data_IF_936351143627
#
_entry.id   IF_936351143627
#
_cell.length_a   1.000
_cell.length_b   1.000
_cell.length_c   1.000
_cell.angle_alpha   90.00
_cell.angle_beta   90.00
_cell.angle_gamma   90.00
#
_symmetry.space_group_name_H-M   'P 1'
#
loop_
_entity.id
_entity.type
_entity.pdbx_description
1 polymer ?
#
# COMPACT_ATOMS: atom_id res chain seq x y z
N UNK A 1 -1.07 15.74 -22.67
CA UNK A 1 -1.31 14.89 -21.59
C UNK A 1 -2.83 15.40 -21.40
N UNK A 2 -3.65 14.62 -22.88
CA UNK A 2 -5.05 14.78 -22.43
C UNK A 2 -5.66 13.49 -22.78
N UNK A 3 -5.22 12.54 -22.26
CA UNK A 3 -6.06 10.78 -22.95
C UNK A 3 -7.04 10.42 -21.96
N UNK A 4 -7.34 11.28 -21.33
CA UNK A 4 -8.86 10.62 -20.44
C UNK A 4 -8.02 9.18 -19.68
N UNK A 5 -7.27 8.94 -19.95
CA UNK A 5 -6.95 7.62 -19.47
C UNK A 5 -6.55 7.49 -17.88
N UNK A 6 -6.96 6.62 -17.21
CA UNK A 6 -6.74 6.28 -16.22
C UNK A 6 -4.89 5.82 -15.66
N UNK A 7 -3.94 6.42 -15.22
CA UNK A 7 -2.90 6.90 -15.60
C UNK A 7 -2.11 5.82 -13.51
N UNK A 8 -2.83 6.06 -13.39
CA UNK A 8 -2.89 5.44 -11.66
C UNK A 8 -3.52 5.44 -10.81
N UNK A 9 -3.48 4.75 -9.34
CA UNK A 9 -4.28 4.22 -8.43
C UNK A 9 -3.68 4.83 -7.37
N UNK A 10 -4.03 4.77 -5.95
CA UNK A 10 -3.87 5.03 -4.87
C UNK A 10 -4.49 3.87 -3.78
N UNK A 11 -3.58 2.99 -2.77
CA UNK A 11 -4.07 2.33 -1.79
C UNK A 11 -4.30 2.96 -0.65
N UNK A 12 -5.55 3.20 -0.31
CA UNK A 12 -5.98 3.88 1.02
C UNK A 12 -6.46 2.65 1.86
N UNK A 13 -5.71 2.67 2.63
CA UNK A 13 -5.74 1.82 3.63
C UNK A 13 -7.50 2.26 4.63
N UNK A 14 -8.29 1.19 5.19
CA UNK A 14 -9.44 0.93 5.65
C UNK A 14 -9.36 -0.33 6.54
N UNK A 15 -9.72 -0.45 7.80
CA UNK A 15 -9.72 -1.08 8.95
C UNK A 15 -11.39 -1.80 9.33
N UNK A 16 -11.45 -2.84 8.37
CA UNK A 16 -12.83 -3.42 8.89
C UNK A 16 -12.61 -4.33 10.44
N UNK A 17 -13.41 -3.57 11.34
CA UNK A 17 -13.95 -3.95 12.46
C UNK A 17 -14.72 -5.06 12.11
N UNK A 18 -14.78 -6.04 13.05
CA UNK A 18 -15.85 -7.11 12.73
C UNK A 18 -16.66 -6.57 14.10
N UNK A 19 -17.01 -6.00 14.94
CA UNK A 19 -18.10 -5.22 15.12
C UNK A 19 -18.37 -3.83 15.50
N UNK A 20 -17.15 -3.40 15.36
CA UNK A 20 -17.15 -1.34 15.23
C UNK A 20 -17.02 -1.14 13.67
N UNK A 21 -17.31 -1.94 12.30
CA UNK A 21 -17.88 -1.24 11.34
C UNK A 21 -16.44 -1.05 10.30
N UNK A 22 -16.75 -0.27 9.53
CA UNK A 22 -15.71 0.43 8.81
C UNK A 22 -14.85 1.93 9.98
N UNK A 23 -13.43 1.55 10.39
CA UNK A 23 -13.00 2.05 10.67
C UNK A 23 -12.08 3.02 9.65
N UNK A 24 -12.30 4.49 9.85
CA UNK A 24 -11.23 5.51 8.92
C UNK A 24 -9.41 5.58 9.35
N UNK A 25 -8.59 5.62 8.28
CA UNK A 25 -7.64 6.17 8.76
C UNK A 25 -7.11 6.67 9.87
N UNK A 26 -7.65 8.24 9.90
CA UNK A 26 -7.49 9.37 10.99
C UNK A 26 -7.67 8.56 12.70
N UNK A 27 -8.77 7.69 12.71
CA UNK A 27 -9.16 7.22 14.16
C UNK A 27 -7.73 6.01 14.57
N UNK A 28 -7.11 5.82 13.52
CA UNK A 28 -6.63 4.50 14.23
C UNK A 28 -5.22 4.67 14.02
N UNK A 29 -4.37 5.79 12.61
CA UNK A 29 -3.00 5.62 12.52
C UNK A 29 -2.13 6.27 13.31
N UNK A 30 -2.91 7.07 14.18
CA UNK A 30 -2.14 8.23 15.03
C UNK A 30 -1.67 7.15 16.31
N UNK A 31 -2.40 6.15 16.61
CA UNK A 31 -2.21 5.20 17.36
C UNK A 31 -1.22 4.00 17.22
N UNK A 32 -1.47 3.76 15.98
CA UNK A 32 -0.64 2.69 15.28
C UNK A 32 0.54 3.65 15.10
N UNK A 33 0.73 4.72 14.94
CA UNK A 33 2.50 5.63 14.86
C UNK A 33 3.29 5.71 16.22
N UNK A 34 2.15 5.85 17.13
CA UNK A 34 2.94 5.76 19.12
C UNK A 34 3.25 4.53 18.90
N UNK A 35 2.57 3.78 18.50
CA UNK A 35 3.10 2.23 18.94
C UNK A 35 3.74 1.55 18.27
N UNK A 36 4.05 2.25 17.40
CA UNK A 36 5.22 1.09 16.27
C UNK A 36 4.42 0.45 14.96
N UNK A 37 3.09 0.52 15.96
CA UNK A 37 2.52 -0.80 14.56
C UNK A 37 2.38 -0.29 13.34
N UNK A 38 2.48 0.45 13.04
CA UNK A 38 2.78 1.40 11.25
C UNK A 38 3.45 0.97 11.02
N UNK A 39 4.58 0.01 10.96
CA UNK A 39 5.71 -0.24 10.19
C UNK A 39 5.25 -1.58 10.01
N UNK A 40 4.35 -2.47 11.05
CA UNK A 40 4.42 -3.79 10.11
C UNK A 40 2.74 -3.23 9.45
N UNK A 41 1.94 -2.56 9.55
CA UNK A 41 0.62 -2.12 8.84
C UNK A 41 1.48 -2.32 7.45
N UNK A 42 2.18 -1.31 7.30
CA UNK A 42 2.63 -0.31 6.00
C UNK A 42 3.56 -1.89 5.69
N UNK A 43 4.17 -2.38 5.87
CA UNK A 43 4.76 -3.59 4.91
C UNK A 43 3.43 -4.45 4.47
N UNK A 44 2.53 -4.33 5.28
CA UNK A 44 1.45 -5.42 4.97
C UNK A 44 0.34 -5.01 3.87
N UNK A 45 0.74 -3.46 3.74
CA UNK A 45 -0.18 -1.98 2.73
C UNK A 45 0.78 -2.96 1.44
N UNK A 46 2.23 -2.65 1.27
CA UNK A 46 2.79 -2.61 0.52
C UNK A 46 2.61 -3.98 -0.16
N UNK A 47 2.79 -4.73 0.56
CA UNK A 47 2.72 -6.40 -0.46
C UNK A 47 1.21 -6.66 -0.66
N UNK A 48 0.53 -6.01 -0.07
CA UNK A 48 -1.24 -6.22 -0.71
C UNK A 48 -1.44 -5.50 -2.07
N UNK A 49 -0.65 -4.05 -2.04
CA UNK A 49 -1.17 -3.48 -3.09
C UNK A 49 0.07 -3.76 -4.19
N UNK A 50 1.20 -4.43 -4.34
CA UNK A 50 1.75 -4.97 -4.93
C UNK A 50 0.75 -5.96 -5.95
N UNK A 51 0.10 -7.23 -5.14
CA UNK A 51 -0.33 -8.40 -5.30
C UNK A 51 -1.37 -8.03 -5.90
N UNK A 52 -1.87 -6.69 -5.43
CA UNK A 52 -3.30 -6.56 -6.26
C UNK A 52 -3.21 -5.91 -7.64
N UNK A 53 -2.00 -5.18 -7.76
CA UNK A 53 -1.54 -4.65 -9.19
C UNK A 53 -1.67 -6.09 -10.06
N UNK A 54 -0.33 -6.83 -9.19
CA UNK A 54 -0.46 -8.13 -10.34
C UNK A 54 -1.73 -8.85 -10.84
N UNK A 55 -2.63 -9.03 -10.01
CA UNK A 55 -3.73 -9.42 -9.63
C UNK A 55 -4.55 -8.70 -11.08
N UNK A 56 -4.95 -7.79 -10.77
CA UNK A 56 -5.39 -6.83 -12.11
C UNK A 56 -5.26 -7.15 -13.08
N UNK A 57 -3.69 -6.97 -13.55
CA UNK A 57 -2.82 -7.15 -14.64
C UNK A 57 -3.01 -8.62 -15.23
N UNK A 58 -3.51 -9.18 -14.51
CA UNK A 58 -3.74 -10.77 -14.78
C UNK A 58 -4.84 -11.09 -15.18
N UNK A 59 -6.02 -9.99 -14.92
CA UNK A 59 -7.17 -9.90 -15.35
C UNK A 59 -7.83 -8.91 -16.55
N UNK A 60 -6.64 -8.47 -16.83
CA UNK A 60 -6.11 -7.58 -18.30
C UNK A 60 -6.67 -6.08 -18.31
N UNK A 61 -6.62 -5.62 -16.81
CA UNK A 61 -6.55 -4.28 -16.95
C UNK A 61 -5.28 -4.01 -17.14
N UNK A 62 -5.00 -2.39 -17.64
CA UNK A 62 -3.51 -1.83 -17.91
C UNK A 62 -2.66 -2.07 -16.44
N UNK A 63 -1.41 -2.43 -16.89
CA UNK A 63 -0.54 -1.44 -16.36
C UNK A 63 -0.32 0.07 -15.60
N UNK A 64 -0.90 -0.04 -14.11
CA UNK A 64 -1.20 0.89 -13.55
C UNK A 64 -0.17 1.24 -12.74
N UNK A 65 0.34 2.77 -12.33
CA UNK A 65 0.85 3.22 -11.15
C UNK A 65 0.29 3.00 -10.20
N UNK A 66 1.08 2.22 -9.08
CA UNK A 66 0.18 2.32 -7.63
C UNK A 66 1.05 3.05 -6.72
N UNK A 67 0.31 3.57 -5.79
CA UNK A 67 0.59 4.47 -5.08
C UNK A 67 0.53 4.32 -3.73
N UNK A 68 1.17 3.96 -2.62
CA UNK A 68 1.28 3.99 -1.21
C UNK A 68 1.81 5.17 -0.49
N UNK A 69 0.54 5.25 0.28
CA UNK A 69 1.04 6.00 1.36
C UNK A 69 2.26 5.59 2.49
N UNK A 70 2.78 6.31 3.05
CA UNK A 70 4.22 6.18 3.97
C UNK A 70 3.97 7.08 5.22
N UNK A 71 3.83 6.36 6.40
CA UNK A 71 4.43 7.19 7.64
C UNK A 71 5.25 8.17 7.39
N UNK A 72 5.67 8.60 8.33
CA UNK A 72 7.27 9.44 8.74
C UNK A 72 7.78 8.56 9.55
N UNK A 73 7.56 7.54 10.25
CA UNK A 73 7.92 6.71 11.42
C UNK A 73 9.06 5.71 9.97
N UNK A 74 8.27 5.41 8.78
CA UNK A 74 8.38 4.25 8.09
C UNK A 74 9.71 4.80 7.41
N UNK A 75 9.68 6.11 6.55
CA UNK A 75 10.07 7.31 5.71
C UNK A 75 11.82 7.30 6.39
N UNK A 76 11.85 7.33 7.61
CA UNK A 76 12.76 7.13 8.51
C UNK A 76 13.50 5.53 8.55
N UNK A 77 12.80 4.54 8.44
CA UNK A 77 13.42 3.36 8.85
C UNK A 77 14.58 2.84 8.06
N UNK A 78 15.17 2.30 8.52
CA UNK A 78 16.22 1.65 7.70
C UNK A 78 15.70 0.28 6.80
N UNK A 79 14.88 -0.11 7.28
CA UNK A 79 14.34 -1.31 6.03
C UNK A 79 13.31 -0.91 5.19
N UNK A 80 13.03 0.47 4.43
CA UNK A 80 12.30 0.70 4.09
C UNK A 80 12.24 -0.08 2.33
N UNK A 81 13.80 0.49 2.09
CA UNK A 81 14.11 -0.02 0.84
C UNK A 81 14.06 -1.98 0.61
N UNK A 82 14.30 -2.16 1.36
CA UNK A 82 14.24 -3.64 1.61
C UNK A 82 12.96 -4.33 1.71
N UNK A 83 11.94 -3.66 2.26
CA UNK A 83 10.37 -3.80 2.48
C UNK A 83 9.97 -4.07 0.98
N UNK A 84 9.83 -2.23 0.31
CA UNK A 84 9.90 -2.61 -1.13
C UNK A 84 10.31 -3.22 -1.87
N UNK A 85 11.83 -3.81 -1.72
CA UNK A 85 12.06 -4.95 -2.52
C UNK A 85 11.60 -6.24 -2.60
N UNK A 86 11.28 -6.51 -1.49
CA UNK A 86 10.31 -7.93 -0.58
C UNK A 86 9.11 -7.48 -1.24
N UNK A 87 8.40 -6.63 -1.54
CA UNK A 87 7.27 -6.53 -1.88
C UNK A 87 6.89 -6.97 -3.52
N UNK A 88 7.99 -6.03 -4.06
CA UNK A 88 7.97 -6.59 -5.38
C UNK A 88 8.20 -7.45 -6.22
N UNK A 89 9.34 -8.12 -5.28
CA UNK A 89 9.63 -9.23 -5.52
C UNK A 89 8.89 -10.28 -5.06
N UNK A 90 8.04 -10.45 -4.19
CA UNK A 90 7.28 -11.30 -3.57
C UNK A 90 6.11 -11.93 -4.67
N UNK A 91 5.47 -10.21 -5.05
CA UNK A 91 4.56 -10.38 -6.39
C UNK A 91 4.71 -10.33 -7.79
N UNK A 92 5.85 -10.64 -7.78
CA UNK A 92 6.54 -10.44 -9.44
C UNK A 92 6.09 -8.54 -10.45
N UNK A 93 5.63 -7.78 -9.15
CA UNK A 93 5.49 -6.57 -9.80
C UNK A 93 6.53 -5.64 -10.49
N UNK A 94 6.43 -5.41 -11.58
CA UNK A 94 7.67 -4.75 -12.13
C UNK A 94 8.03 -3.30 -11.44
N UNK A 95 8.72 -3.05 -11.15
CA UNK A 95 8.97 -1.52 -10.82
C UNK A 95 8.20 -0.73 -11.66
N UNK A 96 7.70 0.31 -11.10
CA UNK A 96 7.30 1.69 -12.14
C UNK A 96 8.65 2.61 -12.53
#
# INVERSE_FOLDING_TARGET
MNTGRIAGIEALLRWQHPDLGLIMPRQFIPLAEENGLIISIGRWVLNTACRQNVAWQQEGFPTLTMAVNLSRRQFFGKDLLKDIKGALQESGMAPC
#
